data_IF_060087464476
#
_entry.id   IF_060087464476
#
_cell.length_a   1.000
_cell.length_b   1.000
_cell.length_c   1.000
_cell.angle_alpha   90.00
_cell.angle_beta   90.00
_cell.angle_gamma   90.00
#
_symmetry.space_group_name_H-M   'P 1'
#
loop_
_entity.id
_entity.type
_entity.pdbx_description
1 polymer ?
#
# COMPACT_ATOMS: atom_id res chain seq x y z
N UNK A 1 -34.65 -1.67 39.20
CA UNK A 1 -33.12 -2.03 39.54
C UNK A 1 -32.79 -2.88 38.03
N UNK A 2 -33.72 -3.00 37.11
CA UNK A 2 -33.37 -3.77 35.42
C UNK A 2 -32.81 -2.59 34.32
N UNK A 3 -32.67 -1.25 34.89
CA UNK A 3 -32.59 -0.18 33.97
C UNK A 3 -30.74 -0.08 34.04
N UNK A 4 -30.11 -0.50 35.51
CA UNK A 4 -28.54 -0.27 35.23
C UNK A 4 -27.72 -1.42 34.72
N UNK A 5 -28.53 -2.50 34.14
CA UNK A 5 -27.72 -3.74 33.61
C UNK A 5 -27.30 -3.56 32.26
N UNK A 6 -28.72 -2.66 31.59
CA UNK A 6 -28.56 -2.65 30.31
C UNK A 6 -27.53 -1.24 30.05
N UNK A 7 -26.95 -1.05 30.88
CA UNK A 7 -25.80 0.61 30.67
C UNK A 7 -24.40 -0.65 30.91
N UNK A 8 -24.30 -1.76 31.13
CA UNK A 8 -23.03 -2.71 31.58
C UNK A 8 -22.78 -3.01 30.15
N UNK A 9 -23.65 -3.57 28.96
CA UNK A 9 -23.04 -4.59 27.67
C UNK A 9 -22.87 -2.91 26.86
N UNK A 10 -23.50 -2.05 26.61
CA UNK A 10 -23.25 -0.62 25.75
C UNK A 10 -21.93 0.07 26.15
N UNK A 11 -21.64 -0.11 27.75
CA UNK A 11 -20.24 0.57 28.05
C UNK A 11 -19.20 -0.26 27.66
N UNK A 12 -19.38 -1.78 27.67
CA UNK A 12 -18.53 -2.73 27.45
C UNK A 12 -18.22 -2.55 25.93
N UNK A 13 -19.28 -2.41 25.04
CA UNK A 13 -19.16 -2.24 23.46
C UNK A 13 -18.60 -1.13 23.00
N UNK A 14 -18.51 -0.26 23.61
CA UNK A 14 -17.89 1.26 23.71
C UNK A 14 -16.65 1.72 23.99
N UNK A 15 -15.79 0.76 24.60
CA UNK A 15 -14.79 0.09 25.13
C UNK A 15 -14.04 -0.49 23.96
N UNK A 16 -15.01 -1.22 23.96
CA UNK A 16 -14.13 -2.20 22.37
C UNK A 16 -13.78 -1.61 21.26
N UNK A 17 -15.13 -0.39 21.13
CA UNK A 17 -14.87 0.30 19.85
C UNK A 17 -13.71 1.34 19.99
N UNK A 18 -13.39 1.68 21.31
CA UNK A 18 -12.24 2.86 21.59
C UNK A 18 -10.76 1.85 21.49
N UNK A 19 -10.93 0.74 21.91
CA UNK A 19 -9.38 0.21 22.05
C UNK A 19 -9.71 -0.62 20.73
N UNK A 20 -9.99 -0.63 19.74
CA UNK A 20 -10.02 -1.15 18.32
C UNK A 20 -8.97 -0.05 17.82
N UNK A 21 -7.63 -0.85 17.27
CA UNK A 21 -6.37 0.02 17.19
C UNK A 21 -6.59 0.12 16.34
N UNK A 22 -5.37 1.45 15.58
CA UNK A 22 -5.63 2.10 14.52
C UNK A 22 -5.02 0.90 13.26
N UNK A 23 -5.83 0.60 12.16
CA UNK A 23 -5.47 -0.73 11.27
C UNK A 23 -4.46 0.46 10.43
N UNK A 24 -3.07 -0.11 10.70
CA UNK A 24 -1.75 0.23 10.21
C UNK A 24 -2.24 -0.68 9.00
N UNK A 25 -2.56 0.74 7.82
CA UNK A 25 -2.64 -0.46 6.19
C UNK A 25 -1.19 -0.97 6.44
N UNK A 26 -1.45 -2.26 5.87
CA UNK A 26 -0.22 -3.07 6.12
C UNK A 26 0.98 -2.14 5.11
N UNK A 27 2.48 -2.18 5.16
CA UNK A 27 3.06 -1.75 4.03
C UNK A 27 2.66 -2.38 3.06
N UNK A 28 2.40 -1.55 1.47
CA UNK A 28 1.91 -2.50 0.85
C UNK A 28 2.60 -3.00 -0.27
N UNK A 29 2.65 -3.58 -1.15
CA UNK A 29 3.23 -4.55 -2.25
C UNK A 29 5.05 -4.73 -1.81
N UNK A 30 5.41 -5.21 -0.98
CA UNK A 30 7.06 -5.25 -0.60
C UNK A 30 7.89 -6.40 -0.89
N UNK A 31 9.38 -5.86 -1.43
CA UNK A 31 10.54 -6.94 -2.01
C UNK A 31 12.01 -6.51 -1.33
N UNK A 32 12.03 -7.14 -0.58
CA UNK A 32 13.57 -7.09 0.09
C UNK A 32 13.31 -5.69 0.89
N UNK A 33 14.16 -5.05 1.59
CA UNK A 33 14.00 -3.61 2.15
C UNK A 33 12.70 -2.33 1.68
N UNK A 34 12.70 -2.89 0.13
CA UNK A 34 11.43 -1.74 -0.14
C UNK A 34 10.30 -2.18 -0.40
N UNK A 35 9.61 -1.18 0.15
CA UNK A 35 8.13 -1.19 -0.22
C UNK A 35 7.42 -0.28 -1.08
N UNK A 36 6.15 -1.03 -1.78
CA UNK A 36 5.20 0.33 -2.19
C UNK A 36 3.90 0.34 -1.63
N UNK A 37 3.50 1.68 -1.32
CA UNK A 37 2.34 2.15 -0.98
C UNK A 37 1.38 2.88 -2.56
N UNK A 38 0.11 3.42 -2.08
CA UNK A 38 -0.52 4.48 -2.74
C UNK A 38 -0.59 4.08 -4.39
N UNK A 39 -0.70 2.73 -4.85
CA UNK A 39 -0.34 2.03 -6.05
C UNK A 39 -1.62 2.68 -6.72
N UNK A 40 -1.59 3.17 -8.07
CA UNK A 40 -2.76 3.56 -8.63
C UNK A 40 -2.35 3.40 -10.03
N UNK A 41 -3.73 3.50 -11.15
CA UNK A 41 -3.37 3.67 -12.68
C UNK A 41 -3.32 5.00 -12.92
N UNK A 42 -2.38 5.17 -13.80
CA UNK A 42 -2.39 6.24 -14.55
C UNK A 42 -3.72 6.86 -15.81
N UNK A 43 -4.51 8.17 -15.12
CA UNK A 43 -5.13 8.46 -16.07
C UNK A 43 -4.83 8.49 -17.40
N UNK A 44 -3.81 8.81 -17.89
CA UNK A 44 -3.16 9.08 -19.02
C UNK A 44 -3.07 8.14 -19.71
N UNK A 45 -2.56 7.22 -19.34
CA UNK A 45 -2.09 5.52 -19.72
C UNK A 45 -2.23 4.72 -19.13
N UNK A 46 -3.42 3.80 -19.42
CA UNK A 46 -4.10 2.42 -18.45
C UNK A 46 -3.11 1.32 -18.20
N UNK A 47 -2.30 1.24 -19.08
CA UNK A 47 -1.25 0.83 -19.13
C UNK A 47 -0.12 0.75 -17.57
N UNK A 48 -0.56 1.93 -17.51
CA UNK A 48 0.76 2.35 -16.49
C UNK A 48 0.64 2.57 -14.88
N UNK A 49 1.29 1.88 -14.25
CA UNK A 49 1.06 2.02 -12.61
C UNK A 49 1.61 3.26 -11.90
N UNK A 50 1.13 3.65 -11.11
CA UNK A 50 2.00 4.83 -10.14
C UNK A 50 2.16 4.59 -8.81
N UNK A 51 3.75 4.15 -8.33
CA UNK A 51 3.98 3.51 -7.16
C UNK A 51 4.66 4.62 -6.45
N UNK A 52 3.97 5.21 -4.81
CA UNK A 52 5.00 5.53 -4.29
C UNK A 52 5.97 4.43 -3.40
N UNK A 53 7.12 4.73 -3.55
CA UNK A 53 8.43 3.70 -2.71
C UNK A 53 8.90 4.18 -1.96
N UNK A 54 9.22 2.98 -0.85
CA UNK A 54 10.10 3.32 0.64
C UNK A 54 10.87 2.62 1.13
N UNK A 55 11.99 2.77 1.21
CA UNK A 55 13.09 1.73 1.68
C UNK A 55 13.49 2.04 3.04
N UNK A 56 14.00 1.06 3.96
CA UNK A 56 14.21 1.20 5.08
C UNK A 56 15.25 2.42 5.68
N UNK A 57 16.03 3.28 4.67
CA UNK A 57 16.95 4.03 4.83
C UNK A 57 15.27 5.45 5.01
N UNK A 58 14.81 5.35 4.42
CA UNK A 58 13.66 6.42 5.03
C UNK A 58 13.83 7.29 3.45
N UNK A 59 14.08 6.88 2.53
CA UNK A 59 14.08 7.33 0.80
C UNK A 59 12.70 7.11 0.49
N UNK A 60 11.87 8.03 0.17
CA UNK A 60 10.84 7.65 -0.61
C UNK A 60 10.83 8.53 -1.63
N UNK A 61 10.07 7.50 -2.90
CA UNK A 61 10.33 7.90 -4.06
C UNK A 61 8.81 7.73 -4.91
N UNK A 62 8.47 8.85 -5.69
CA UNK A 62 7.04 7.69 -6.70
C UNK A 62 7.94 7.84 -8.46
N UNK A 63 7.52 6.87 -8.01
CA UNK A 63 8.09 6.12 -9.76
C UNK A 63 6.63 5.74 -10.50
N UNK A 64 6.65 5.58 -11.87
CA UNK A 64 6.04 5.03 -12.74
C UNK A 64 6.34 3.89 -13.72
N UNK A 65 5.56 2.75 -13.57
CA UNK A 65 6.08 1.89 -14.42
C UNK A 65 5.31 1.40 -15.70
N UNK A 66 5.81 1.22 -16.44
CA UNK A 66 4.83 0.64 -17.44
C UNK A 66 5.12 -0.76 -17.72
N UNK A 67 3.46 -1.64 -17.65
CA UNK A 67 3.14 -2.87 -17.33
C UNK A 67 3.55 -3.55 -18.58
N UNK A 68 3.63 -2.94 -19.68
CA UNK A 68 3.72 -3.67 -20.89
C UNK A 68 5.18 -4.06 -21.60
N UNK A 69 6.64 -3.26 -20.48
CA UNK A 69 7.77 -3.43 -21.27
C UNK A 69 8.40 -3.84 -20.02
N UNK A 70 7.65 -3.40 -18.64
CA UNK A 70 8.77 -3.73 -16.99
C UNK A 70 9.56 -2.30 -17.25
N UNK A 71 9.39 -1.07 -17.39
CA UNK A 71 10.46 -0.02 -17.36
C UNK A 71 9.63 1.14 -16.06
N UNK A 72 10.60 0.92 -15.09
CA UNK A 72 10.69 2.02 -14.10
C UNK A 72 11.20 3.27 -14.63
N UNK A 73 10.09 4.50 -14.56
CA UNK A 73 10.69 5.61 -14.52
C UNK A 73 10.00 6.30 -12.93
N UNK A 74 11.50 7.61 -12.98
CA UNK A 74 12.76 7.88 -13.57
C UNK A 74 13.74 6.39 -13.41
N UNK A 75 14.33 6.13 -14.84
CA UNK A 75 15.76 5.02 -14.21
C UNK A 75 17.04 5.21 -13.10
N UNK A 76 16.19 6.26 -12.56
CA UNK A 76 17.51 6.71 -10.85
C UNK A 76 17.06 7.19 -10.36
N UNK A 77 17.64 7.01 -9.10
CA UNK A 77 16.57 7.53 -8.05
C UNK A 77 17.12 6.95 -6.92
N UNK A 78 16.79 7.68 -5.59
CA UNK A 78 17.24 6.97 -4.03
C UNK A 78 16.62 5.90 -4.13
N UNK A 79 15.66 5.60 -4.34
CA UNK A 79 15.25 4.06 -4.28
C UNK A 79 15.89 2.45 -5.63
N UNK A 80 16.53 1.85 -4.94
CA UNK A 80 16.94 0.76 -5.54
C UNK A 80 16.13 0.11 -6.69
N UNK A 81 16.59 0.53 -7.93
CA UNK A 81 16.05 0.29 -9.07
C UNK A 81 15.60 -1.42 -9.32
N UNK A 82 16.34 -1.86 -8.97
CA UNK A 82 16.31 -3.44 -8.76
C UNK A 82 15.24 -4.47 -7.83
N UNK A 83 14.68 -3.60 -7.04
CA UNK A 83 13.66 -4.01 -6.00
C UNK A 83 12.44 -2.90 -6.52
N UNK A 84 12.49 -1.99 -7.25
CA UNK A 84 11.24 -0.91 -7.83
C UNK A 84 11.08 -1.98 -9.29
N UNK A 85 11.82 -2.40 -9.94
CA UNK A 85 11.53 -2.81 -11.13
C UNK A 85 10.54 -4.39 -10.48
N UNK A 86 11.38 -5.39 -9.80
CA UNK A 86 10.66 -6.61 -8.67
C UNK A 86 9.21 -5.90 -8.10
N UNK A 87 9.18 -4.83 -7.42
CA UNK A 87 7.97 -5.01 -7.12
C UNK A 87 6.75 -4.44 -8.56
N UNK A 88 7.47 -3.47 -8.98
CA UNK A 88 6.27 -3.30 -10.28
C UNK A 88 5.85 -4.77 -11.50
N UNK A 89 6.76 -5.00 -11.38
CA UNK A 89 6.24 -6.37 -12.21
C UNK A 89 5.51 -7.27 -11.37
N UNK A 90 5.07 -7.22 -9.79
CA UNK A 90 4.30 -8.33 -9.10
C UNK A 90 2.93 -7.18 -8.95
N UNK A 91 3.11 -6.27 -9.15
CA UNK A 91 1.75 -4.78 -9.05
C UNK A 91 1.30 -5.26 -10.35
N UNK A 92 2.03 -5.32 -11.40
CA UNK A 92 1.91 -5.08 -13.40
C UNK A 92 0.87 -6.10 -13.02
N UNK A 93 1.01 -7.66 -12.93
CA UNK A 93 0.98 -8.68 -12.47
C UNK A 93 -0.97 -8.77 -11.63
N UNK A 94 -0.96 -8.53 -10.54
CA UNK A 94 -1.74 -8.27 -9.43
C UNK A 94 -3.15 -7.41 -10.57
N UNK A 95 -2.37 -5.96 -10.62
CA UNK A 95 -3.61 -5.52 -11.80
C UNK A 95 -4.42 -6.03 -12.79
N UNK A 96 -3.38 -7.01 -13.07
CA UNK A 96 -4.16 -8.10 -14.42
C UNK A 96 -5.34 -9.12 -14.25
N UNK A 97 -5.09 -9.52 -12.79
CA UNK A 97 -5.88 -10.92 -12.14
C UNK A 97 -7.28 -10.27 -11.59
N UNK A 98 -7.31 -9.24 -11.10
CA UNK A 98 -8.08 -8.15 -10.76
C UNK A 98 -9.45 -7.81 -12.42
N UNK A 99 -9.15 -7.76 -12.74
CA UNK A 99 -9.66 -7.32 -14.23
C UNK A 99 -10.33 -8.22 -15.17
#
# INVERSE_FOLDING_TARGET
MIRLMLLSPIFVVLLIIAVSSTAQAGPGLCTGPVCADAISRSAKNHWQLILKLEDQQGHRERVVIDCRQLVVSPRFGLVDRSYAIAIGRRACRLIREVT
#
